data_IF_935992170326
#
_entry.id   IF_935992170326
#
_cell.length_a   1.000
_cell.length_b   1.000
_cell.length_c   1.000
_cell.angle_alpha   90.00
_cell.angle_beta   90.00
_cell.angle_gamma   90.00
#
_symmetry.space_group_name_H-M   'P 1'
#
loop_
_entity.id
_entity.type
_entity.pdbx_description
1 polymer ?
#
# COMPACT_ATOMS: atom_id res chain seq x y z
N UNK A 1 -6.52 15.34 4.49
CA UNK A 1 -5.99 15.36 6.09
C UNK A 1 -6.60 14.22 6.67
N UNK A 2 -6.48 13.01 6.53
CA UNK A 2 -7.54 11.70 7.04
C UNK A 2 -6.58 11.59 8.30
N UNK A 3 -7.34 11.19 9.35
CA UNK A 3 -6.79 10.75 10.84
C UNK A 3 -7.99 8.92 10.61
N UNK A 4 -7.04 8.19 10.85
CA UNK A 4 -7.18 6.41 11.27
C UNK A 4 -6.51 6.27 12.73
N UNK A 5 -7.82 5.77 13.50
CA UNK A 5 -7.87 5.85 14.65
C UNK A 5 -7.49 4.13 14.97
N UNK A 6 -6.11 4.22 15.85
CA UNK A 6 -5.84 2.90 16.34
C UNK A 6 -5.16 1.86 15.22
N UNK A 7 -4.51 2.56 14.46
CA UNK A 7 -4.13 1.85 12.81
C UNK A 7 -2.63 1.28 12.75
N UNK A 8 -1.98 2.30 14.11
CA UNK A 8 -0.60 2.03 14.06
C UNK A 8 -0.51 0.31 14.24
N UNK A 9 0.55 -0.55 13.70
CA UNK A 9 0.43 -1.66 13.76
C UNK A 9 1.89 -1.70 14.77
N UNK A 10 2.82 -0.86 14.76
CA UNK A 10 3.94 -0.65 16.22
C UNK A 10 3.18 -0.71 17.48
N UNK A 11 2.25 0.27 17.87
CA UNK A 11 2.05 0.82 19.31
C UNK A 11 0.34 0.64 19.32
N UNK A 12 -0.57 0.30 18.10
CA UNK A 12 -1.89 0.68 18.63
C UNK A 12 -2.59 2.22 18.52
N UNK A 13 -1.43 3.10 17.89
CA UNK A 13 -1.92 4.46 17.83
C UNK A 13 -2.52 5.11 16.88
N UNK A 14 -3.09 6.02 16.94
CA UNK A 14 -3.33 6.99 15.52
C UNK A 14 -2.60 7.28 14.24
N UNK A 15 -3.02 7.24 13.35
CA UNK A 15 -2.08 7.67 12.25
C UNK A 15 -2.91 8.51 11.48
N UNK A 16 -1.84 9.87 10.79
CA UNK A 16 -2.56 10.47 9.56
C UNK A 16 -1.65 10.51 8.38
N UNK A 17 -2.45 10.35 7.27
CA UNK A 17 -1.84 10.71 5.90
C UNK A 17 -1.40 12.14 5.61
N UNK A 18 -0.52 12.07 4.70
CA UNK A 18 0.62 13.16 4.48
C UNK A 18 1.21 12.65 3.02
N UNK A 19 1.35 13.80 2.31
CA UNK A 19 2.24 13.51 1.39
C UNK A 19 3.27 14.44 1.07
N UNK A 20 4.48 13.80 0.46
CA UNK A 20 5.80 14.59 0.00
C UNK A 20 5.76 14.41 -1.15
N UNK A 21 7.76 14.17 -1.99
CA UNK A 21 7.98 14.23 -3.17
C UNK A 21 8.04 12.81 -3.49
N UNK A 22 8.39 12.15 -2.65
CA UNK A 22 7.49 10.54 -3.00
C UNK A 22 6.54 9.77 -3.21
N UNK A 23 5.45 10.44 -2.45
CA UNK A 23 4.29 10.01 -2.42
C UNK A 23 3.63 10.32 -1.32
N UNK A 24 2.02 9.46 -1.09
CA UNK A 24 1.69 9.67 0.15
C UNK A 24 1.75 8.24 1.02
N UNK A 25 2.01 8.63 2.47
CA UNK A 25 2.30 8.12 3.48
C UNK A 25 1.22 8.30 4.55
N UNK A 26 1.30 6.86 5.29
CA UNK A 26 0.76 7.37 6.79
C UNK A 26 2.24 7.54 8.07
N UNK A 27 1.57 8.11 8.94
CA UNK A 27 3.03 8.29 9.94
C UNK A 27 2.10 8.57 11.54
N UNK A 28 2.46 7.06 12.11
CA UNK A 28 1.91 7.48 13.45
C UNK A 28 2.31 8.56 14.41
N UNK A 29 1.51 9.34 14.60
CA UNK A 29 1.37 10.84 15.56
C UNK A 29 2.32 10.19 17.14
N UNK A 30 2.33 8.96 17.52
CA UNK A 30 2.36 8.75 19.14
C UNK A 30 3.75 8.06 19.00
N UNK A 31 4.59 7.24 17.74
CA UNK A 31 5.79 6.41 18.01
C UNK A 31 6.30 7.13 16.62
N UNK A 32 5.95 7.74 15.29
CA UNK A 32 6.52 7.63 13.94
C UNK A 32 6.66 7.16 13.42
N UNK A 33 6.20 5.50 13.53
CA UNK A 33 6.20 4.65 12.45
C UNK A 33 5.57 5.42 11.60
N UNK A 34 6.14 4.88 10.30
CA UNK A 34 5.78 5.56 8.69
C UNK A 34 5.32 4.20 7.87
N UNK A 35 4.48 4.41 7.04
CA UNK A 35 4.08 2.95 5.97
C UNK A 35 3.37 4.42 5.02
N UNK A 36 4.15 3.85 3.87
CA UNK A 36 4.08 4.19 1.96
C UNK A 36 2.63 4.00 1.88
N UNK A 37 1.88 4.54 1.41
CA UNK A 37 0.40 4.33 0.77
C UNK A 37 0.94 4.18 -0.67
N UNK A 38 0.88 2.48 -1.45
CA UNK A 38 1.31 2.63 -3.14
C UNK A 38 -0.05 3.28 -3.61
N UNK A 39 0.73 4.10 -4.93
CA UNK A 39 -0.47 4.30 -5.77
C UNK A 39 -1.26 3.28 -6.64
N UNK A 40 -2.44 3.83 -6.99
CA UNK A 40 -3.23 2.54 -8.27
C UNK A 40 -2.40 2.16 -9.23
N UNK A 41 -1.24 3.23 -9.96
CA UNK A 41 -0.58 2.97 -10.52
C UNK A 41 0.61 2.31 -10.59
N UNK A 42 0.89 1.82 -9.17
CA UNK A 42 2.32 1.06 -9.28
C UNK A 42 1.77 -0.51 -8.82
N UNK A 43 0.41 -0.51 -8.61
CA UNK A 43 -0.15 -2.20 -8.58
C UNK A 43 -0.07 -2.61 -10.10
N UNK A 44 -0.79 -2.05 -11.05
CA UNK A 44 -0.69 -2.71 -12.16
C UNK A 44 0.91 -2.76 -12.75
N UNK A 45 2.04 -2.79 -12.23
CA UNK A 45 3.18 -2.94 -12.95
C UNK A 45 3.45 -4.43 -12.22
N UNK A 46 2.84 -5.12 -11.13
CA UNK A 46 2.95 -6.01 -10.90
C UNK A 46 2.10 -7.28 -11.63
N UNK A 47 1.19 -7.14 -12.64
CA UNK A 47 0.04 -8.09 -12.74
C UNK A 47 0.65 -8.61 -14.19
N UNK A 48 1.58 -7.79 -14.79
CA UNK A 48 1.77 -8.68 -16.20
C UNK A 48 3.01 -9.52 -16.24
N UNK A 49 2.79 -10.38 -14.70
CA UNK A 49 3.67 -11.34 -14.73
C UNK A 49 3.16 -13.03 -15.40
N UNK A 50 1.71 -12.75 -14.60
CA UNK A 50 0.81 -14.00 -14.27
C UNK A 50 0.36 -14.71 -15.89
N UNK A 51 1.45 -15.95 -16.19
CA UNK A 51 1.29 -16.73 -17.02
C UNK A 51 -0.08 -16.86 -18.28
N UNK A 52 0.24 -17.29 -19.50
CA UNK A 52 -0.61 -17.54 -20.72
C UNK A 52 0.16 -18.80 -20.32
N UNK A 53 -0.49 -19.78 -19.83
CA UNK A 53 -0.19 -21.23 -20.27
C UNK A 53 -1.59 -22.13 -19.45
N UNK A 54 -1.89 -21.96 -20.48
CA UNK A 54 -3.41 -22.85 -21.47
C UNK A 54 -4.29 -22.85 -22.31
N UNK A 55 -3.40 -23.60 -23.26
CA UNK A 55 -4.33 -23.74 -24.84
C UNK A 55 -3.63 -24.33 -25.25
N UNK A 56 -3.57 -26.03 -25.10
CA UNK A 56 -3.01 -26.98 -25.83
C UNK A 56 -3.79 -28.44 -24.79
N UNK A 57 -5.38 -28.81 -24.98
CA UNK A 57 -5.59 -29.98 -25.31
C UNK A 57 -7.12 -30.13 -25.75
N UNK A 58 -7.34 -29.83 -27.40
CA UNK A 58 -8.50 -30.70 -27.29
C UNK A 58 -8.20 -32.24 -28.41
N UNK A 59 -8.76 -33.04 -27.80
CA UNK A 59 -8.52 -34.23 -28.40
C UNK A 59 -9.50 -34.73 -28.34
#
# INVERSE_FOLDING_TARGET
MTVYLKSCNRCGGDMNSNRDIYGEYRICMQCGNMVDIPKESDLFSMQSGVDNTNRKKAA
#
